data_IF_968586267406
#
_entry.id   IF_968586267406
#
_cell.length_a   1.000
_cell.length_b   1.000
_cell.length_c   1.000
_cell.angle_alpha   90.00
_cell.angle_beta   90.00
_cell.angle_gamma   90.00
#
_symmetry.space_group_name_H-M   'P 1'
#
loop_
_entity.id
_entity.type
_entity.pdbx_description
1 polymer ?
#
# COMPACT_ATOMS: atom_id res chain seq x y z
N UNK A 1 4.16 9.11 -10.60
CA UNK A 1 2.86 10.17 -9.76
C UNK A 1 1.36 9.51 -10.34
N UNK A 2 1.31 9.28 -11.41
CA UNK A 2 -0.41 8.90 -11.97
C UNK A 2 -0.11 7.21 -10.96
N UNK A 3 0.38 6.10 -10.69
CA UNK A 3 0.18 5.33 -10.36
C UNK A 3 0.17 5.52 -8.91
N UNK A 4 0.81 6.96 -8.38
CA UNK A 4 -0.01 7.05 -6.86
C UNK A 4 -1.31 7.81 -7.02
N UNK A 5 -1.90 8.70 -7.41
CA UNK A 5 -2.86 9.05 -7.94
C UNK A 5 -3.95 7.59 -7.78
N UNK A 6 -3.69 6.71 -8.64
CA UNK A 6 -4.46 5.82 -8.98
C UNK A 6 -4.90 4.75 -6.91
N UNK A 7 -3.66 4.56 -6.78
CA UNK A 7 -3.70 3.44 -5.60
C UNK A 7 -4.06 4.58 -4.48
N UNK A 8 -4.31 5.79 -4.55
CA UNK A 8 -4.91 6.55 -3.18
C UNK A 8 -6.17 6.48 -3.25
N UNK A 9 -7.17 7.11 -4.85
CA UNK A 9 -7.98 7.41 -5.03
C UNK A 9 -9.12 6.33 -5.32
N UNK A 10 -8.20 5.41 -6.00
CA UNK A 10 -9.08 3.97 -6.11
C UNK A 10 -9.12 2.94 -5.57
N UNK A 11 -7.57 2.63 -5.16
CA UNK A 11 -7.52 1.61 -3.90
C UNK A 11 -7.96 1.69 -3.18
N UNK A 12 -8.60 2.69 -1.61
CA UNK A 12 -8.95 2.32 -1.02
C UNK A 12 -10.66 1.71 -1.31
N UNK A 13 -11.25 2.23 -2.47
CA UNK A 13 -12.46 1.69 -2.67
C UNK A 13 -13.18 0.57 -2.98
N UNK A 14 -11.84 0.01 -3.41
CA UNK A 14 -11.83 -1.28 -3.88
C UNK A 14 -11.33 -2.13 -3.09
N UNK A 15 -10.76 -2.39 -2.29
CA UNK A 15 -9.98 -3.12 -1.21
C UNK A 15 -10.35 -2.95 0.27
N UNK A 16 -11.21 -2.07 0.35
CA UNK A 16 -12.01 -1.55 1.73
C UNK A 16 -12.65 -2.96 2.32
N UNK A 17 -13.05 -3.71 1.34
CA UNK A 17 -14.31 -4.63 1.68
C UNK A 17 -13.18 -6.08 1.56
N UNK A 18 -11.73 -6.11 1.27
CA UNK A 18 -11.19 -7.01 0.49
C UNK A 18 -11.86 -8.77 1.35
N UNK A 19 -11.64 -8.78 2.16
CA UNK A 19 -11.69 -9.37 3.43
C UNK A 19 -12.98 -10.00 4.29
N UNK A 20 -14.20 -9.03 4.04
CA UNK A 20 -16.04 -9.09 4.25
C UNK A 20 -16.46 -10.16 3.08
N UNK A 21 -15.83 -9.79 1.61
CA UNK A 21 -16.38 -10.48 0.69
C UNK A 21 -15.89 -11.79 0.10
N UNK A 22 -14.68 -12.36 1.00
CA UNK A 22 -14.56 -13.62 0.95
C UNK A 22 -15.00 -14.28 1.82
N UNK A 23 -15.40 -15.22 0.70
CA UNK A 23 -16.29 -16.74 1.25
C UNK A 23 -15.86 -17.74 1.07
N UNK A 24 -16.19 -18.60 1.94
CA UNK A 24 -15.53 -20.24 2.04
C UNK A 24 -16.82 -21.21 1.88
N UNK A 25 -16.96 -21.82 0.92
CA UNK A 25 -18.25 -22.61 1.46
C UNK A 25 -17.76 -23.83 2.65
N UNK A 26 -17.55 -23.50 3.84
CA UNK A 26 -17.94 -24.62 4.94
C UNK A 26 -18.97 -23.60 5.93
N UNK A 27 -19.48 -24.51 6.86
CA UNK A 27 -20.28 -24.22 8.19
C UNK A 27 -19.38 -23.49 9.37
N UNK A 28 -17.63 -24.22 8.96
CA UNK A 28 -16.74 -24.04 10.09
C UNK A 28 -16.69 -22.75 10.94
N UNK A 29 -16.70 -22.52 12.14
CA UNK A 29 -16.33 -21.15 12.20
C UNK A 29 -14.81 -20.83 12.19
N UNK A 30 -14.69 -19.64 11.59
CA UNK A 30 -13.00 -18.98 11.48
C UNK A 30 -12.46 -19.36 10.29
N UNK A 31 -13.00 -20.12 9.32
CA UNK A 31 -12.38 -21.11 8.13
C UNK A 31 -11.84 -19.97 7.12
N UNK A 32 -12.97 -18.84 7.11
CA UNK A 32 -12.45 -18.03 6.33
C UNK A 32 -11.53 -17.18 6.47
N UNK A 33 -11.35 -16.81 7.81
CA UNK A 33 -10.25 -15.84 8.28
C UNK A 33 -8.95 -16.37 7.85
N UNK A 34 -8.89 -17.44 8.43
CA UNK A 34 -8.02 -18.25 8.26
C UNK A 34 -6.96 -18.59 6.20
N UNK A 35 -8.25 -19.02 5.93
CA UNK A 35 -7.89 -19.36 4.30
C UNK A 35 -7.71 -17.16 3.87
N UNK A 36 -8.24 -16.17 4.25
CA UNK A 36 -8.04 -15.08 3.84
C UNK A 36 -6.66 -14.49 3.97
N UNK A 37 -6.35 -15.48 5.11
CA UNK A 37 -4.61 -14.89 5.63
C UNK A 37 -3.70 -15.60 5.09
N UNK A 38 -4.03 -16.62 4.50
CA UNK A 38 -3.00 -17.56 3.87
C UNK A 38 -3.07 -17.30 2.01
N UNK A 39 -4.42 -17.37 1.47
CA UNK A 39 -4.48 -16.43 0.60
C UNK A 39 -3.61 -15.12 0.09
N UNK A 40 -3.94 -13.98 0.90
CA UNK A 40 -3.59 -13.06 1.14
C UNK A 40 -2.73 -12.36 2.33
N UNK A 41 -1.27 -12.74 2.95
CA UNK A 41 -0.85 -12.73 3.91
C UNK A 41 -0.26 -11.00 3.88
N UNK A 42 -0.86 -10.66 2.71
CA UNK A 42 -0.26 -8.67 2.24
C UNK A 42 -1.41 -8.48 1.53
N UNK A 43 -2.08 -7.18 2.16
CA UNK A 43 -3.15 -6.88 1.47
C UNK A 43 -2.62 -6.09 -0.14
N UNK A 44 -2.73 -6.34 -0.96
CA UNK A 44 -2.20 -6.03 -2.43
C UNK A 44 -2.40 -4.10 -2.02
N UNK A 45 -3.32 -3.36 -1.59
CA UNK A 45 -3.23 -2.10 -1.42
C UNK A 45 -2.58 -1.64 -0.33
N UNK A 46 -1.62 -2.58 0.47
CA UNK A 46 -0.78 -2.00 1.40
C UNK A 46 0.49 -2.43 0.95
N UNK A 47 0.70 -3.34 -0.35
CA UNK A 47 2.12 -3.71 -0.57
C UNK A 47 2.16 -2.78 -1.82
N UNK A 48 0.93 -2.24 -2.68
CA UNK A 48 1.62 -0.73 -3.09
C UNK A 48 1.80 0.20 -2.92
N UNK A 49 1.21 0.52 -1.32
CA UNK A 49 1.41 1.93 -0.55
C UNK A 49 3.24 2.05 -0.39
N UNK A 50 3.44 0.68 0.42
CA UNK A 50 4.67 0.42 0.47
C UNK A 50 6.18 0.40 -0.56
N UNK A 51 5.38 0.03 -1.75
CA UNK A 51 6.56 -0.03 -2.89
C UNK A 51 6.75 1.40 -3.37
N UNK A 52 5.26 1.96 -3.20
CA UNK A 52 5.15 3.66 -3.95
C UNK A 52 6.50 4.37 -2.94
N UNK A 53 6.08 4.01 -1.72
CA UNK A 53 6.95 5.38 -0.74
C UNK A 53 8.58 4.80 -0.84
N UNK A 54 8.57 3.54 -1.22
CA UNK A 54 10.09 2.80 -1.02
C UNK A 54 10.48 3.58 -2.58
N UNK A 55 10.00 3.78 -3.53
CA UNK A 55 10.33 4.81 -4.60
C UNK A 55 10.72 6.06 -4.53
N UNK A 56 9.82 6.82 -4.00
CA UNK A 56 9.63 8.03 -3.41
C UNK A 56 10.97 8.05 -2.60
N UNK A 57 10.97 7.96 -1.94
CA UNK A 57 11.89 8.02 -0.33
C UNK A 57 13.69 9.00 -1.18
N UNK A 58 13.93 7.82 -2.16
CA UNK A 58 15.21 8.14 -2.45
C UNK A 58 15.22 9.44 -3.35
N UNK A 59 14.13 10.12 -4.12
CA UNK A 59 13.88 11.22 -4.46
C UNK A 59 13.59 12.22 -4.02
N UNK A 60 13.37 12.18 -2.62
CA UNK A 60 12.75 13.10 -1.29
C UNK A 60 13.64 12.92 -0.54
N UNK A 61 15.02 12.59 -0.44
CA UNK A 61 15.74 12.59 0.28
C UNK A 61 17.14 13.54 -0.76
N UNK A 62 17.49 13.07 -2.09
CA UNK A 62 18.11 14.05 -2.19
C UNK A 62 17.31 15.08 -2.85
N UNK A 63 16.14 15.79 -2.85
CA UNK A 63 15.96 16.99 -3.18
C UNK A 63 16.07 17.83 -1.67
N UNK A 64 15.73 16.79 -0.26
CA UNK A 64 16.14 17.62 0.74
C UNK A 64 17.87 18.14 0.90
N UNK A 65 18.55 17.10 0.40
CA UNK A 65 19.91 17.10 0.13
C UNK A 65 20.16 18.48 -0.39
N UNK A 66 19.52 18.78 -1.90
CA UNK A 66 20.32 19.78 -2.65
C UNK A 66 19.25 21.10 -2.09
N UNK A 67 18.13 21.34 -1.35
CA UNK A 67 17.93 22.32 -0.66
C UNK A 67 18.75 22.40 0.24
N UNK A 68 19.34 21.50 1.25
CA UNK A 68 19.96 21.80 2.32
C UNK A 68 21.07 22.41 1.82
N UNK A 69 22.03 22.15 0.54
CA UNK A 69 23.39 22.66 0.27
C UNK A 69 23.00 23.83 -0.16
N UNK A 70 22.20 23.80 -1.01
CA UNK A 70 21.65 25.34 -1.71
C UNK A 70 21.47 26.30 -0.48
N UNK A 71 20.58 25.75 0.73
CA UNK A 71 20.51 27.08 1.61
C UNK A 71 21.83 27.15 2.42
N UNK A 72 23.11 27.14 2.49
CA UNK A 72 24.38 26.68 3.37
C UNK A 72 25.42 27.29 2.11
N UNK A 73 24.60 27.60 0.84
CA UNK A 73 25.89 27.77 -0.16
C UNK A 73 24.99 29.76 -0.44
N UNK A 74 24.40 29.97 -0.08
CA UNK A 74 23.64 30.58 0.02
C UNK A 74 24.07 32.29 1.27
#
# INVERSE_FOLDING_TARGET
LLRMVVIILAGSPVYQDEQERFVCNTLQPGCANVCYDIFSPVSQLRFWLIQSVSVLLPSAIFSVYVLHRGAVLA
#
